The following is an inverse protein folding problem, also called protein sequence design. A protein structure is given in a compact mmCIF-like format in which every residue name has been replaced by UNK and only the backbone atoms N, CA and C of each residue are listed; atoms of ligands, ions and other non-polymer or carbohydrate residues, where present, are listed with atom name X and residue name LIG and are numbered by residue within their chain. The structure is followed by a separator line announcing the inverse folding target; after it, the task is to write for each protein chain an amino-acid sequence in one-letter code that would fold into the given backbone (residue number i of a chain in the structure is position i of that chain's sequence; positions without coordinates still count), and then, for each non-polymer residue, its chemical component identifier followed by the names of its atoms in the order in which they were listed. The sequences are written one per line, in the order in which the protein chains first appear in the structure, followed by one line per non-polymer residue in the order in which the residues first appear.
data_IF_718600660479
#
_entry.id   IF_718600660479
#
_cell.length_a   1.000
_cell.length_b   1.000
_cell.length_c   1.000
_cell.angle_alpha   90.00
_cell.angle_beta   90.00
_cell.angle_gamma   90.00
#
_symmetry.space_group_name_H-M   'P 1'
#
loop_
_entity.id
_entity.type
_entity.pdbx_description
1 polymer ?
#
# COMPACT_ATOMS: atom_id res chain seq x y z
N UNK A 1 -2.42 2.68 33.01
CA UNK A 1 -2.17 2.64 31.34
C UNK A 1 -1.15 1.35 31.24
N UNK A 2 -1.56 0.01 30.45
CA UNK A 2 -0.55 -1.01 30.48
C UNK A 2 0.56 -0.55 28.97
N UNK A 3 1.80 -1.08 29.25
CA UNK A 3 2.37 -0.85 27.78
C UNK A 3 1.68 -1.67 26.51
N UNK A 4 1.04 -2.52 26.78
CA UNK A 4 0.65 -3.37 26.25
C UNK A 4 -0.72 -1.89 25.09
N UNK A 5 -1.53 -1.65 25.80
CA UNK A 5 -2.72 -0.22 25.19
C UNK A 5 -1.91 0.70 24.68
N UNK A 6 -0.46 0.80 25.46
CA UNK A 6 -0.05 2.35 24.84
C UNK A 6 0.62 2.14 23.59
N UNK A 7 1.48 0.86 23.69
CA UNK A 7 2.03 0.34 22.01
C UNK A 7 0.82 0.08 21.26
N UNK A 8 -0.61 -0.33 21.58
CA UNK A 8 -1.59 -0.60 20.20
C UNK A 8 -1.84 0.68 20.15
N UNK A 9 -2.11 1.82 21.04
CA UNK A 9 -2.28 2.94 20.51
C UNK A 9 -1.73 3.82 19.15
N UNK A 10 -0.16 3.70 19.83
CA UNK A 10 0.97 4.49 19.27
C UNK A 10 1.03 3.85 17.66
N UNK A 11 0.93 2.54 17.32
CA UNK A 11 1.12 1.74 16.21
C UNK A 11 -0.05 2.08 15.23
N UNK A 12 -1.46 2.01 15.96
CA UNK A 12 -2.85 2.45 15.38
C UNK A 12 -2.18 3.59 14.98
N UNK A 13 -1.98 4.83 15.52
CA UNK A 13 -1.40 5.98 15.69
C UNK A 13 -0.25 6.20 14.04
N UNK A 14 0.50 5.15 13.97
CA UNK A 14 1.75 5.64 13.09
C UNK A 14 1.31 5.05 11.92
N UNK A 15 0.34 3.64 12.01
CA UNK A 15 -0.26 3.51 10.62
C UNK A 15 -1.27 4.29 10.07
N UNK A 16 -2.25 4.87 11.01
CA UNK A 16 -3.08 6.26 10.21
C UNK A 16 -2.33 6.92 9.66
N UNK A 17 -1.45 7.86 10.18
CA UNK A 17 -0.19 8.80 9.75
C UNK A 17 0.05 8.46 8.15
N UNK A 18 0.87 7.32 8.53
CA UNK A 18 1.37 6.70 7.28
C UNK A 18 0.29 6.28 5.99
N UNK A 19 -0.81 5.51 6.28
CA UNK A 19 -2.09 5.67 5.47
C UNK A 19 -2.77 6.69 4.58
N UNK A 20 -2.99 7.80 5.79
CA UNK A 20 -3.51 8.77 5.05
C UNK A 20 -2.31 9.49 3.84
N UNK A 21 -0.94 9.45 4.26
CA UNK A 21 -0.12 10.07 3.46
C UNK A 21 -0.05 9.52 2.02
N UNK A 22 -0.09 7.93 2.39
CA UNK A 22 -0.05 6.82 1.23
C UNK A 22 -0.97 6.73 0.25
N UNK A 23 -2.25 7.23 1.07
CA UNK A 23 -3.57 7.60 0.00
C UNK A 23 -3.23 8.55 -0.97
N UNK A 24 -2.97 9.86 -0.73
CA UNK A 24 -2.35 10.81 -1.33
C UNK A 24 -1.48 10.19 -2.44
N UNK A 25 -0.39 9.78 -2.40
CA UNK A 25 0.38 9.15 -2.85
C UNK A 25 -0.19 8.67 -4.23
N UNK A 26 -0.98 7.14 -3.67
CA UNK A 26 -1.25 6.67 -4.53
C UNK A 26 -2.33 7.52 -5.67
N UNK A 27 -3.41 8.32 -5.34
CA UNK A 27 -3.82 9.08 -6.32
C UNK A 27 -3.05 9.86 -7.20
N UNK A 28 -1.99 10.42 -6.52
CA UNK A 28 -1.29 10.69 -7.87
C UNK A 28 -0.42 10.22 -8.69
N UNK A 29 -0.42 8.75 -8.07
CA UNK A 29 0.08 7.68 -8.96
C UNK A 29 -0.89 7.70 -10.29
N UNK A 30 -1.98 7.62 -9.99
CA UNK A 30 -3.08 6.91 -10.79
C UNK A 30 -3.18 8.12 -11.92
N UNK A 31 -2.93 9.29 -11.49
CA UNK A 31 -3.23 10.75 -12.27
C UNK A 31 -1.73 10.61 -13.15
N UNK A 32 0.01 10.47 -13.07
CA UNK A 32 0.67 10.49 -13.09
C UNK A 32 0.25 9.82 -14.54
N UNK A 33 -0.45 8.08 -13.59
CA UNK A 33 -0.37 7.04 -15.28
C UNK A 33 -1.64 6.70 -16.28
N UNK A 34 -2.13 8.07 -15.91
CA UNK A 34 -4.04 8.24 -16.11
C UNK A 34 -3.75 9.83 -17.11
N UNK A 35 -2.88 10.10 -16.63
CA UNK A 35 -3.29 11.56 -17.23
C UNK A 35 -1.84 11.73 -18.37
N UNK A 36 -1.21 10.66 -18.85
CA UNK A 36 0.06 11.26 -19.65
C UNK A 36 0.60 10.33 -20.28
N UNK A 37 0.01 8.98 -19.86
CA UNK A 37 0.06 7.72 -21.11
C UNK A 37 -0.13 8.10 -22.70
N UNK A 38 1.10 8.46 -23.06
CA UNK A 38 1.46 8.50 -24.62
C UNK A 38 1.14 10.13 -25.40
N UNK A 39 0.73 10.91 -24.45
CA UNK A 39 0.80 11.98 -25.41
C UNK A 39 1.71 13.29 -25.86
N UNK A 40 2.96 13.10 -25.03
CA UNK A 40 4.54 14.07 -25.37
C UNK A 40 5.30 13.20 -26.09
N UNK A 41 5.51 13.70 -26.80
CA UNK A 41 6.03 13.17 -28.04
C UNK A 41 7.86 12.94 -28.27
N UNK A 42 8.60 13.19 -27.22
CA UNK A 42 9.57 13.10 -27.09
C UNK A 42 10.68 12.57 -25.94
N UNK A 43 9.67 11.91 -24.99
CA UNK A 43 10.23 11.17 -23.26
C UNK A 43 9.78 10.64 -22.82
N UNK A 44 8.61 9.89 -22.83
CA UNK A 44 7.20 9.13 -22.03
C UNK A 44 7.96 8.45 -20.73
N UNK A 45 8.31 7.75 -21.51
CA UNK A 45 9.08 6.77 -20.78
C UNK A 45 9.94 7.28 -19.71
N UNK A 46 11.21 7.67 -20.17
CA UNK A 46 12.12 8.34 -18.81
C UNK A 46 11.16 9.13 -17.47
N UNK A 47 10.10 10.17 -18.20
CA UNK A 47 9.38 10.95 -17.45
C UNK A 47 8.23 9.56 -16.12
N UNK A 48 7.89 8.97 -16.87
CA UNK A 48 7.18 8.16 -15.96
C UNK A 48 8.28 7.07 -15.24
N UNK A 49 9.36 6.65 -15.67
CA UNK A 49 10.00 6.01 -14.65
C UNK A 49 10.47 7.13 -13.17
N UNK A 50 11.05 8.61 -14.01
CA UNK A 50 11.22 9.71 -12.52
C UNK A 50 10.14 10.10 -11.72
N UNK A 51 8.85 9.73 -12.26
CA UNK A 51 8.07 9.99 -11.11
C UNK A 51 7.53 8.89 -10.36
N UNK A 52 7.81 7.86 -10.98
CA UNK A 52 7.31 6.90 -10.31
C UNK A 52 8.08 6.47 -9.06
N UNK A 53 9.99 6.96 -9.78
CA UNK A 53 10.81 7.02 -8.16
C UNK A 53 10.54 7.77 -6.99
N UNK A 54 9.85 9.18 -7.31
CA UNK A 54 9.66 10.05 -6.88
C UNK A 54 8.71 9.63 -5.63
N UNK A 55 7.52 8.95 -6.77
CA UNK A 55 6.37 8.97 -5.59
C UNK A 55 6.85 7.51 -4.15
N UNK A 56 7.70 6.60 -5.26
CA UNK A 56 8.70 5.57 -4.25
C UNK A 56 9.20 6.06 -3.29
N UNK A 57 10.35 6.93 -3.58
CA UNK A 57 10.69 7.84 -2.37
C UNK A 57 9.85 9.00 -1.41
N UNK A 58 8.91 9.84 -1.45
CA UNK A 58 7.32 10.03 -0.98
C UNK A 58 6.81 9.07 0.01
N UNK A 59 6.65 7.65 -0.37
CA UNK A 59 6.16 6.30 0.87
C UNK A 59 7.02 6.15 1.46
N UNK A 60 8.27 5.93 0.91
CA UNK A 60 9.38 5.77 2.05
C UNK A 60 10.03 7.22 3.27
N UNK A 61 9.75 8.09 2.63
CA UNK A 61 9.59 9.44 3.28
C UNK A 61 8.63 9.55 4.52
N UNK A 62 7.33 9.01 4.40
CA UNK A 62 5.57 8.91 5.06
C UNK A 62 5.92 7.84 5.96
N UNK A 63 6.64 6.76 5.85
CA UNK A 63 7.10 5.57 6.57
C UNK A 63 7.77 5.72 7.80
N UNK A 64 9.03 6.42 7.14
CA UNK A 64 10.10 6.66 8.34
C UNK A 64 9.66 8.13 9.50
N UNK A 65 8.81 8.92 8.84
CA UNK A 65 7.82 10.21 9.50
C UNK A 65 7.23 9.64 10.39
N UNK A 66 6.30 8.94 10.01
CA UNK A 66 5.77 8.12 10.89
C UNK A 66 5.81 7.21 11.63
N UNK A 67 7.14 6.24 11.42
CA UNK A 67 7.74 5.44 12.61
C UNK A 67 8.32 6.08 13.85
N UNK A 68 8.94 7.23 13.37
CA UNK A 68 9.65 7.95 14.44
C UNK A 68 8.84 9.29 14.89
N UNK A 69 7.43 9.58 14.93
CA UNK A 69 6.83 10.29 15.32
C UNK A 69 6.78 10.68 16.73
N UNK A 70 6.90 9.63 18.24
CA UNK A 70 6.98 9.61 19.31
C UNK A 70 8.27 10.07 19.89
N UNK A 71 7.98 11.10 20.73
CA UNK A 71 9.08 12.02 21.53
C UNK A 71 9.71 10.74 22.66
N UNK A 72 9.46 10.01 22.79
CA UNK A 72 9.91 9.04 23.68
C UNK A 72 10.53 7.40 23.12
N UNK A 73 9.86 7.20 22.19
CA UNK A 73 10.11 5.97 21.36
C UNK A 73 11.24 6.34 20.34
N UNK A 74 11.90 5.09 19.90
CA UNK A 74 12.93 5.28 18.83
C UNK A 74 12.66 5.42 17.46
N UNK A 75 11.94 4.23 17.27
CA UNK A 75 10.96 3.52 16.46
C UNK A 75 9.90 3.04 16.73
N UNK A 76 8.44 2.94 15.91
CA UNK A 76 7.24 2.45 16.35
C UNK A 76 7.15 1.55 14.44
N UNK A 77 6.93 0.50 14.65
CA UNK A 77 6.19 0.07 13.13
C UNK A 77 5.43 0.09 12.88
N UNK A 78 5.34 0.35 11.16
CA UNK A 78 4.71 0.61 10.38
C UNK A 78 3.91 -0.40 9.93
N UNK A 79 2.82 -0.67 9.31
CA UNK A 79 2.10 -1.87 9.08
C UNK A 79 1.82 -2.86 9.75
N UNK A 80 2.15 -2.83 11.12
CA UNK A 80 2.18 -3.63 12.12
C UNK A 80 0.73 -3.11 13.21
N UNK A 81 -0.35 -3.77 13.50
CA UNK A 81 -1.45 -3.52 14.03
C UNK A 81 -0.85 -4.45 15.50
N UNK A 82 -1.27 -3.70 16.67
CA UNK A 82 -1.24 -4.56 17.79
C UNK A 82 -2.38 -4.26 19.02
N UNK A 83 -3.04 -5.47 19.75
CA UNK A 83 -4.14 -5.35 20.19
C UNK A 83 -3.49 -5.04 21.61
N UNK A 84 -4.69 -4.89 22.90
CA UNK A 84 -4.98 -4.49 23.87
C UNK A 84 -4.06 -5.75 25.30
N UNK A 85 -4.24 -7.09 24.22
CA UNK A 85 -3.10 -8.65 24.82
C UNK A 85 -1.66 -8.33 24.43
N UNK A 86 -1.53 -7.69 23.26
CA UNK A 86 -0.28 -8.01 22.65
C UNK A 86 -0.61 -8.45 21.29
N UNK A 87 -1.16 -8.72 20.98
CA UNK A 87 -1.36 -9.88 19.45
C UNK A 87 -1.05 -8.88 18.63
N UNK A 88 -0.44 -9.15 17.73
CA UNK A 88 0.30 -8.76 16.72
C UNK A 88 -0.31 -8.81 15.22
N UNK A 89 -0.60 -8.17 14.19
CA UNK A 89 -1.38 -8.74 12.83
C UNK A 89 -0.24 -7.24 11.82
N UNK A 90 -0.48 -7.54 10.56
CA UNK A 90 -0.32 -6.90 9.76
C UNK A 90 -1.89 -5.83 8.88
N UNK A 91 -1.52 -4.55 9.13
CA UNK A 91 -2.33 -3.75 9.26
C UNK A 91 -2.78 -3.64 7.31
N UNK A 92 -3.72 -4.20 6.69
CA UNK A 92 -4.37 -4.74 5.62
C UNK A 92 -3.91 -3.47 4.32
N UNK A 93 -4.26 -1.70 4.43
CA UNK A 93 -3.84 -0.86 4.45
C UNK A 93 -2.43 -0.74 3.78
N UNK A 94 -1.97 -0.67 5.09
CA UNK A 94 -0.42 -0.42 4.96
C UNK A 94 0.34 -1.52 4.15
N UNK A 95 -0.32 -2.55 4.17
CA UNK A 95 0.40 -4.29 3.47
C UNK A 95 0.29 -3.41 2.15
N UNK A 96 -0.96 -3.75 1.71
CA UNK A 96 -1.51 -2.61 0.19
C UNK A 96 -0.63 -1.48 -0.45
N UNK A 97 0.10 -0.62 1.07
CA UNK A 97 0.76 0.23 0.05
C UNK A 97 2.10 -0.33 0.20
N UNK A 98 2.72 -1.03 0.88
CA UNK A 98 4.35 -2.03 0.27
C UNK A 98 3.97 -2.73 -0.80
N UNK A 99 2.92 -3.05 -1.32
CA UNK A 99 2.63 -3.52 -2.43
C UNK A 99 3.13 -2.38 -3.62
N UNK A 100 1.98 -1.72 -3.51
CA UNK A 100 2.36 -0.76 -4.21
C UNK A 100 4.05 0.12 -4.68
N UNK A 101 4.13 -0.11 -3.06
CA UNK A 101 6.03 0.55 -3.13
C UNK A 101 6.94 -0.79 -3.84
N UNK A 102 6.43 -2.06 -3.97
CA UNK A 102 7.23 -3.04 -4.69
C UNK A 102 6.92 -2.65 -5.87
N UNK A 103 5.44 -2.48 -6.57
CA UNK A 103 5.34 -2.26 -8.41
C UNK A 103 6.09 -1.19 -8.60
N UNK A 104 6.08 0.09 -8.03
CA UNK A 104 6.79 1.18 -8.09
C UNK A 104 8.25 1.05 -8.88
N UNK A 105 8.57 0.19 -7.23
CA UNK A 105 9.72 -0.07 -7.40
C UNK A 105 10.28 -0.89 -8.66
N UNK A 106 9.42 -2.12 -9.10
CA UNK A 106 9.65 -3.04 -10.00
C UNK A 106 9.88 -2.40 -11.28
N UNK A 107 8.40 -1.28 -11.56
CA UNK A 107 8.34 -0.48 -12.95
C UNK A 107 9.01 0.71 -12.96
N UNK A 108 9.50 1.25 -11.66
CA UNK A 108 11.29 1.98 -12.35
C UNK A 108 12.70 1.66 -12.57
N UNK A 109 12.66 0.24 -11.97
CA UNK A 109 13.65 -0.44 -12.53
C UNK A 109 13.37 -0.84 -14.22
N UNK A 110 12.26 -1.55 -14.30
CA UNK A 110 12.07 -1.81 -15.80
C UNK A 110 12.29 -0.61 -16.48
N UNK A 111 11.90 0.48 -16.41
CA UNK A 111 11.89 1.57 -17.29
C UNK A 111 13.43 1.75 -17.38
N UNK A 112 14.07 1.69 -17.01
CA UNK A 112 15.82 2.25 -16.84
C UNK A 112 16.22 1.73 -18.29
N UNK A 113 16.87 2.76 -19.01
CA UNK A 113 17.43 2.13 -19.75
C UNK A 113 16.33 2.14 -21.31
N UNK A 114 14.85 2.29 -21.08
CA UNK A 114 14.15 2.53 -22.10
C UNK A 114 13.91 3.20 -23.23
N UNK A 115 14.12 3.40 -24.17
CA UNK A 115 13.92 4.30 -25.23
C UNK A 115 12.21 4.34 -25.80
N UNK A 116 11.95 5.38 -26.17
CA UNK A 116 10.49 5.38 -26.68
C UNK A 116 9.87 4.26 -27.69
N UNK A 117 10.79 4.21 -29.03
CA UNK A 117 10.94 3.66 -30.11
C UNK A 117 10.58 1.38 -29.16
N UNK A 118 11.07 1.15 -28.21
CA UNK A 118 10.95 -0.28 -27.85
C UNK A 118 9.36 0.32 -27.00
N UNK A 119 8.62 0.59 -26.96
CA UNK A 119 7.21 0.86 -26.42
C UNK A 119 6.20 0.39 -27.49
N UNK A 120 6.68 1.02 -28.73
CA UNK A 120 6.27 0.43 -30.29
C UNK A 120 6.47 -0.98 -30.91
N UNK A 121 7.26 -1.97 -30.24
CA UNK A 121 7.57 -2.96 -30.24
C UNK A 121 6.61 -3.97 -30.10
N UNK A 122 6.41 -4.97 -30.61
CA UNK A 122 4.73 -5.61 -30.44
C UNK A 122 5.13 -6.73 -29.38
N UNK A 123 6.55 -6.73 -29.36
CA UNK A 123 6.98 -7.94 -27.80
C UNK A 123 6.98 -7.33 -26.71
N UNK A 124 7.93 -5.85 -26.66
CA UNK A 124 8.19 -5.12 -25.23
C UNK A 124 7.28 -4.45 -24.99
N UNK A 125 6.44 -3.65 -25.84
CA UNK A 125 5.13 -2.57 -25.94
C UNK A 125 4.59 -3.06 -24.39
N UNK A 126 3.77 -4.41 -24.75
CA UNK A 126 2.47 -5.43 -24.31
C UNK A 126 3.13 -5.51 -22.63
N UNK A 127 4.41 -5.87 -22.42
CA UNK A 127 5.34 -6.51 -21.16
C UNK A 127 5.39 -4.75 -20.35
N UNK A 128 5.64 -4.09 -20.81
CA UNK A 128 5.91 -2.70 -20.32
C UNK A 128 4.47 -2.22 -19.57
N UNK A 129 3.77 -2.03 -20.61
CA UNK A 129 1.89 -2.09 -20.06
C UNK A 129 1.65 -2.78 -19.03
N UNK A 130 2.04 -3.74 -19.16
CA UNK A 130 1.71 -5.20 -18.16
C UNK A 130 2.32 -4.39 -16.28
N UNK A 131 3.31 -3.81 -16.64
CA UNK A 131 4.01 -3.33 -15.14
C UNK A 131 3.35 -2.45 -14.77
N UNK A 132 3.42 -1.50 -15.92
CA UNK A 132 2.43 -0.32 -15.50
C UNK A 132 1.21 -0.29 -14.65
N UNK A 133 -0.08 -1.74 -15.62
CA UNK A 133 -0.65 -1.93 -14.95
C UNK A 133 -0.70 -2.42 -14.18
N UNK A 134 -0.02 -3.22 -13.17
CA UNK A 134 -0.12 -3.67 -12.10
C UNK A 134 0.48 -2.66 -11.04
N UNK A 135 1.48 -1.63 -11.63
CA UNK A 135 1.31 -0.31 -10.61
C UNK A 135 -0.38 0.52 -10.30
N UNK A 136 -0.84 0.81 -11.63
CA UNK A 136 -2.31 1.38 -11.59
C UNK A 136 -3.20 0.17 -10.50
N UNK A 137 -2.90 -0.98 -10.49
CA UNK A 137 -3.90 -2.16 -9.72
C UNK A 137 -3.54 -1.91 -8.19
N UNK A 138 -2.00 -1.67 -8.36
CA UNK A 138 -1.76 -1.45 -6.73
C UNK A 138 -2.48 -0.18 -6.18
N UNK A 139 -2.43 0.58 -6.94
CA UNK A 139 -2.63 2.38 -6.48
C UNK A 139 -4.48 2.30 -5.96
N UNK A 140 -4.83 1.47 -6.74
CA UNK A 140 -6.19 1.43 -6.83
C UNK A 140 -7.00 0.31 -5.45
N UNK A 141 -5.48 -0.67 -5.59
CA UNK A 141 -5.84 -1.64 -4.20
C UNK A 141 -5.82 -0.61 -3.28
N UNK A 142 -5.01 0.13 -2.75
CA UNK A 142 -4.38 1.10 -1.42
C UNK A 142 -5.69 1.83 -1.37
N UNK A 143 -6.35 2.74 -2.53
CA UNK A 143 -7.83 3.49 -2.46
C UNK A 143 -9.01 2.58 -1.88
N UNK A 144 -8.83 1.83 -2.49
CA UNK A 144 -10.11 0.66 -2.19
C UNK A 144 -10.34 0.40 -0.81
N UNK A 145 -8.64 -0.30 0.10
CA UNK A 145 -8.82 -0.77 1.06
C UNK A 145 -8.67 0.48 1.99
N UNK A 146 -8.62 1.82 1.56
CA UNK A 146 -8.63 2.87 2.32
C UNK A 146 -10.19 3.23 2.85
N UNK A 147 -10.53 3.60 1.32
CA UNK A 147 -12.22 4.05 1.24
C UNK A 147 -13.43 2.47 2.15
N UNK A 148 -12.66 1.24 1.80
CA UNK A 148 -13.52 0.28 2.94
C UNK A 148 -12.86 0.00 4.48
N UNK A 149 -12.14 1.06 5.02
CA UNK A 149 -11.69 0.79 6.35
C UNK A 149 -12.53 1.49 7.35
N UNK A 150 -13.72 2.32 6.69
CA UNK A 150 -14.34 2.81 7.38
C UNK A 150 -15.98 2.15 8.28
N UNK A 151 -15.41 0.63 8.37
CA UNK A 151 -16.45 -0.11 9.34
C UNK A 151 -15.29 -0.35 10.49
N UNK A 152 -15.31 -0.47 11.58
CA UNK A 152 -14.95 -1.47 12.72
C UNK A 152 -15.50 -2.79 12.46
N UNK A 153 -14.89 -4.25 11.61
CA UNK A 153 -15.78 -5.28 12.33
C UNK A 153 -16.07 -5.34 13.26
N UNK A 154 -17.83 -5.18 13.90
CA UNK A 154 -18.11 -5.32 15.05
C UNK A 154 -17.98 -6.76 15.33
N UNK A 155 -17.10 -7.87 15.47
CA UNK A 155 -18.05 -8.90 15.89
C UNK A 155 -18.66 -9.24 16.75
N UNK A 156 -20.01 -9.86 15.34
CA UNK A 156 -20.91 -10.57 15.86
C UNK A 156 -20.80 -11.54 16.53
N UNK A 157 -21.86 -11.62 17.32
CA UNK A 157 -21.64 -12.68 18.43
C UNK A 157 -21.51 -14.45 17.92
N UNK A 158 -20.89 -15.22 18.96
CA UNK A 158 -20.59 -16.91 18.57
C UNK A 158 -21.76 -17.60 18.90
N UNK A 159 -22.56 -17.95 17.83
CA UNK A 159 -23.60 -18.88 17.92
C UNK A 159 -23.75 -19.82 19.34
N UNK A 160 -24.47 -19.50 20.49
CA UNK A 160 -24.56 -20.27 21.47
C UNK A 160 -25.27 -21.98 20.70
N UNK A 161 -24.48 -22.72 21.37
CA UNK A 161 -24.33 -24.04 21.94
C UNK A 161 -25.96 -24.71 20.79
N UNK A 162 -25.68 -25.77 20.20
CA UNK A 162 -26.07 -26.85 19.47
C UNK A 162 -25.55 -28.20 19.94
N UNK A 163 -25.41 -29.02 20.85
CA UNK A 163 -25.09 -30.04 21.14
C UNK A 163 -25.88 -31.08 20.61
N UNK A 164 -25.84 -31.95 19.33
CA UNK A 164 -26.28 -32.95 18.63
C UNK A 164 -25.24 -34.27 18.78
N UNK A 165 -26.46 -35.22 20.10
CA UNK A 165 -25.74 -36.14 20.02
C UNK A 165 -26.18 -37.21 19.26
N UNK A 166 -25.54 -38.24 18.23
CA UNK A 166 -25.67 -39.38 17.22
C UNK A 166 -26.09 -40.31 17.90
N UNK A 167 -27.92 -40.76 18.56
CA UNK A 167 -28.52 -41.82 18.58
C UNK A 167 -27.75 -42.88 17.58
N UNK A 168 -26.59 -44.38 17.81
CA UNK A 168 -26.83 -45.27 17.53
C UNK A 168 -27.81 -46.14 17.78
N UNK A 169 -28.72 -46.70 16.63
CA UNK A 169 -29.40 -47.91 16.17
C UNK A 169 -28.62 -49.06 15.98
#
# INVERSE_FOLDING_TARGET
MTFEREWARKSTEANRRFVDKAVVIAREVEVVLGRESMTYPRHPVQRARDALADRLFAILAAARDASTTFYNVDQVAVAIVSDEMGDNWVDPVADAVGTLAATMARAATVLTGMLGSDLSDTTTGPWVNGVLDDVRNAAGEVIRRAGGSAAPQSDGPTPAGGYDTPSRS
#
